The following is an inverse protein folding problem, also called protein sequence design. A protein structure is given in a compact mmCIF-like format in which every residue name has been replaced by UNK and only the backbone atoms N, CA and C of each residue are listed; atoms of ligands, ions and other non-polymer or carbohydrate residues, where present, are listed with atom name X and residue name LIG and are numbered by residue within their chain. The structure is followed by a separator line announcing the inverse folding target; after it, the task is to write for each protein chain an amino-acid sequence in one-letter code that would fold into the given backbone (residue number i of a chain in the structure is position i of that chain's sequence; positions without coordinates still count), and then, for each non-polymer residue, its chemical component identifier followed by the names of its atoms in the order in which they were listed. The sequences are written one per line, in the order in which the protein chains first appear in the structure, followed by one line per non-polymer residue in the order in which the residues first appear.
data_IF_914881652701
#
_entry.id   IF_914881652701
#
_cell.length_a   1.000
_cell.length_b   1.000
_cell.length_c   1.000
_cell.angle_alpha   90.00
_cell.angle_beta   90.00
_cell.angle_gamma   90.00
#
_symmetry.space_group_name_H-M   'P 1'
#
loop_
_entity.id
_entity.type
_entity.pdbx_description
1 polymer ?
#
# COMPACT_ATOMS: atom_id res chain seq x y z
N UNK A 1 2.22 8.13 10.67
CA UNK A 1 3.53 7.34 9.49
C UNK A 1 4.02 6.63 10.53
N UNK A 2 3.67 5.08 10.46
CA UNK A 2 4.74 4.41 10.90
C UNK A 2 5.81 4.00 10.30
N UNK A 3 7.15 3.74 10.75
CA UNK A 3 8.82 3.51 10.57
C UNK A 3 8.56 2.05 10.03
N UNK A 4 8.19 1.52 9.22
CA UNK A 4 8.59 -0.19 8.55
C UNK A 4 9.33 -0.59 8.65
N UNK A 5 10.16 -0.50 9.13
CA UNK A 5 11.73 -1.02 8.80
C UNK A 5 12.22 -0.79 10.64
N UNK A 6 11.73 -0.42 11.40
CA UNK A 6 12.05 -0.37 12.94
C UNK A 6 12.48 -1.29 13.51
N UNK A 7 12.34 -2.94 12.96
CA UNK A 7 13.25 -3.72 13.62
C UNK A 7 14.77 -3.82 13.07
N UNK A 8 15.13 -3.11 12.21
CA UNK A 8 16.08 -3.10 11.26
C UNK A 8 17.17 -2.11 12.15
N UNK A 9 16.60 -1.03 13.15
CA UNK A 9 17.20 0.27 13.10
C UNK A 9 16.65 1.45 12.40
N UNK A 10 17.51 2.40 12.86
CA UNK A 10 16.65 3.82 12.06
C UNK A 10 17.56 3.68 10.73
N UNK A 11 16.80 4.74 9.95
CA UNK A 11 17.27 5.30 8.39
C UNK A 11 18.41 5.40 8.53
N UNK A 12 19.64 6.05 8.99
CA UNK A 12 20.66 6.24 9.03
C UNK A 12 21.59 4.85 9.25
N UNK A 13 21.04 3.88 9.91
CA UNK A 13 21.90 2.76 9.93
C UNK A 13 21.00 1.18 9.22
N UNK A 14 20.08 1.44 7.79
CA UNK A 14 19.84 0.21 7.21
C UNK A 14 20.97 -1.08 6.28
N UNK A 15 22.08 -0.10 6.71
CA UNK A 15 23.26 -1.17 5.98
C UNK A 15 23.47 -0.92 4.49
N UNK A 16 22.84 -0.21 3.84
CA UNK A 16 22.98 0.48 2.52
C UNK A 16 22.97 2.42 2.28
N UNK A 17 23.32 2.85 1.79
CA UNK A 17 24.05 4.01 1.09
C UNK A 17 22.65 4.22 0.41
N UNK A 18 21.56 5.63 0.51
CA UNK A 18 20.32 6.10 -0.07
C UNK A 18 20.82 6.54 -1.72
N UNK A 19 21.89 7.49 -1.49
CA UNK A 19 22.05 8.28 -2.33
C UNK A 19 22.89 7.38 -3.45
N UNK A 20 23.20 6.12 -3.06
CA UNK A 20 23.67 5.73 -4.15
C UNK A 20 23.47 3.77 -4.71
N UNK A 21 21.83 3.84 -4.22
CA UNK A 21 21.24 2.53 -5.00
C UNK A 21 20.73 2.98 -6.56
N UNK A 22 21.05 3.96 -6.82
CA UNK A 22 20.77 4.35 -7.96
C UNK A 22 21.58 3.95 -9.24
N UNK A 23 22.61 4.11 -8.53
CA UNK A 23 24.18 3.74 -9.21
C UNK A 23 25.07 2.67 -8.89
N UNK A 24 24.61 1.93 -7.54
CA UNK A 24 25.32 0.78 -7.46
C UNK A 24 24.17 -0.41 -7.12
N UNK A 25 24.82 -1.44 -7.70
CA UNK A 25 23.82 -2.64 -7.71
C UNK A 25 23.65 -3.31 -5.99
N UNK A 26 25.26 -3.46 -5.55
CA UNK A 26 25.11 -3.90 -4.42
C UNK A 26 24.12 -3.19 -3.07
N UNK A 27 24.17 -1.95 -3.20
CA UNK A 27 23.34 -0.52 -2.42
C UNK A 27 22.01 -1.29 -2.92
N UNK A 28 21.38 -1.08 -4.24
CA UNK A 28 20.26 -1.74 -4.33
C UNK A 28 19.46 -2.90 -4.16
N UNK A 29 20.55 -4.01 -3.79
CA UNK A 29 20.15 -4.90 -3.39
C UNK A 29 20.23 -5.29 -2.19
N UNK A 30 20.84 -4.72 -1.18
CA UNK A 30 20.63 -4.41 -0.18
C UNK A 30 19.60 -3.95 0.62
N UNK A 31 18.73 -2.63 -0.06
CA UNK A 31 17.10 -2.23 -0.45
C UNK A 31 16.73 -3.25 -0.49
N UNK A 32 16.58 -3.79 -1.51
CA UNK A 32 15.36 -4.66 -1.62
C UNK A 32 15.80 -6.23 -1.03
N UNK A 33 16.58 -6.42 0.12
CA UNK A 33 16.83 -7.18 0.73
C UNK A 33 16.00 -6.56 2.60
N UNK A 34 16.17 -5.76 2.30
CA UNK A 34 15.27 -4.69 3.70
C UNK A 34 13.79 -5.01 3.46
N UNK A 35 13.54 -4.58 1.93
CA UNK A 35 12.02 -4.35 1.61
C UNK A 35 11.27 -5.50 2.25
N UNK A 36 12.24 -6.59 1.65
CA UNK A 36 11.79 -8.07 1.59
C UNK A 36 11.74 -8.61 2.86
N UNK A 37 12.84 -8.27 4.10
CA UNK A 37 12.73 -8.69 5.37
C UNK A 37 11.15 -8.22 5.52
N UNK A 38 10.73 -7.53 5.43
CA UNK A 38 9.67 -6.56 5.94
C UNK A 38 8.29 -7.40 5.53
N UNK A 39 7.49 -8.29 5.95
CA UNK A 39 6.89 -9.68 5.35
C UNK A 39 5.35 -8.97 5.89
N UNK A 40 4.44 -9.21 5.24
CA UNK A 40 2.97 -8.93 4.88
C UNK A 40 2.42 -9.32 6.54
N UNK A 41 3.58 -10.63 7.01
CA UNK A 41 2.85 -10.55 8.39
C UNK A 41 3.66 -10.21 9.31
N UNK A 42 4.87 -9.52 9.16
CA UNK A 42 5.19 -8.99 10.14
C UNK A 42 4.37 -7.46 10.16
N UNK A 43 4.20 -7.12 9.04
CA UNK A 43 3.35 -5.44 8.97
C UNK A 43 2.22 -5.68 10.20
N UNK A 44 1.47 -6.91 9.31
CA UNK A 44 -0.12 -7.00 10.02
C UNK A 44 0.18 -7.26 11.92
N UNK A 45 1.18 -7.85 11.90
CA UNK A 45 1.38 -8.03 13.51
C UNK A 45 1.85 -6.45 14.50
N UNK A 46 2.88 -5.62 13.52
CA UNK A 46 2.73 -4.61 14.21
C UNK A 46 1.63 -3.45 13.93
N UNK A 47 0.22 -3.49 13.11
CA UNK A 47 -0.71 -2.94 13.12
C UNK A 47 -1.73 -3.11 14.37
N UNK A 48 -1.58 -4.34 14.95
CA UNK A 48 -2.20 -4.11 15.88
C UNK A 48 -2.26 -3.17 17.14
N UNK A 49 -0.96 -3.41 17.82
CA UNK A 49 -0.39 -2.18 18.58
C UNK A 49 -0.79 -0.23 18.01
N UNK A 50 -0.46 -0.38 16.92
CA UNK A 50 -0.51 0.77 16.23
C UNK A 50 -2.48 1.51 16.11
N UNK A 51 -3.22 0.47 16.33
CA UNK A 51 -4.56 0.93 15.81
C UNK A 51 -4.92 0.62 18.25
N UNK A 52 -4.09 0.12 18.57
CA UNK A 52 -4.49 0.18 19.98
C UNK A 52 -3.78 1.75 20.43
N UNK A 53 -3.02 2.13 19.99
CA UNK A 53 -2.37 3.54 20.28
C UNK A 53 -3.33 4.16 19.61
N UNK A 54 -3.73 4.37 18.67
CA UNK A 54 -4.77 5.31 18.41
C UNK A 54 -6.14 5.43 18.63
N UNK A 55 -6.58 4.06 19.29
CA UNK A 55 -7.64 4.02 20.11
C UNK A 55 -7.51 4.84 21.67
N UNK A 56 -6.90 4.67 22.14
CA UNK A 56 -6.00 4.94 23.25
C UNK A 56 -5.31 6.68 23.16
N UNK A 57 -5.39 7.32 21.75
CA UNK A 57 -4.92 9.05 21.92
C UNK A 57 -6.64 9.48 21.69
N UNK A 58 -6.27 10.51 23.08
CA UNK A 58 -7.75 11.21 23.44
C UNK A 58 -8.07 12.42 22.45
N UNK A 59 -7.22 12.26 21.02
CA UNK A 59 -7.17 13.15 19.86
C UNK A 59 -7.36 12.68 19.01
N UNK A 60 -7.41 11.18 18.56
CA UNK A 60 -7.91 10.50 17.89
C UNK A 60 -9.71 10.08 18.57
N UNK A 61 -9.98 10.27 16.83
CA UNK A 61 -11.75 9.84 16.24
C UNK A 61 -12.18 9.10 17.12
N UNK A 62 -13.18 8.44 17.72
CA UNK A 62 -13.42 7.57 17.86
C UNK A 62 -14.14 6.39 16.42
N UNK A 63 -14.07 5.46 16.65
CA UNK A 63 -14.59 4.53 15.24
C UNK A 63 -13.49 3.73 14.50
N UNK A 64 -13.75 3.42 12.91
CA UNK A 64 -12.67 2.44 12.50
C UNK A 64 -11.47 3.63 11.35
N UNK A 65 -11.16 3.14 11.22
CA UNK A 65 -9.50 3.85 10.63
C UNK A 65 -9.63 3.92 9.00
N UNK A 66 -8.78 4.71 8.71
CA UNK A 66 -8.47 4.44 7.35
C UNK A 66 -7.04 4.66 7.18
N UNK A 67 -5.81 3.58 6.00
CA UNK A 67 -5.13 3.08 5.75
C UNK A 67 -4.66 3.63 4.42
N UNK A 68 -3.41 3.96 4.22
CA UNK A 68 -2.98 4.31 2.89
C UNK A 68 -1.76 3.64 2.59
N UNK A 69 -1.21 3.29 1.25
CA UNK A 69 0.11 2.69 0.85
C UNK A 69 0.42 2.91 -0.18
N UNK A 70 1.78 2.75 -0.35
CA UNK A 70 2.39 3.63 -2.04
C UNK A 70 3.62 1.87 -2.17
N UNK A 71 3.45 1.79 -3.57
CA UNK A 71 4.65 1.04 -4.29
C UNK A 71 4.30 -0.26 -3.07
N UNK A 72 5.84 -1.01 -2.32
CA UNK A 72 6.00 -1.91 -1.67
C UNK A 72 4.38 -2.00 -0.23
N UNK A 73 4.40 -0.63 0.12
CA UNK A 73 2.70 -0.83 0.91
C UNK A 73 1.50 -1.18 0.73
N UNK A 74 1.18 -1.85 -0.67
CA UNK A 74 0.20 -1.62 -1.33
C UNK A 74 -0.25 -2.86 -0.84
N UNK A 75 0.77 -3.86 -0.64
CA UNK A 75 0.40 -5.33 -0.47
C UNK A 75 0.02 -5.09 0.81
N UNK A 76 0.15 -4.57 2.05
CA UNK A 76 0.44 -4.52 3.38
C UNK A 76 -1.12 -4.13 3.51
N UNK A 77 -1.81 -3.07 2.47
CA UNK A 77 -3.18 -2.84 2.96
C UNK A 77 -3.97 -3.21 2.68
N UNK A 78 -4.30 -4.13 1.63
CA UNK A 78 -5.09 -5.79 1.72
C UNK A 78 -4.59 -6.77 2.95
N UNK A 79 -3.46 -6.78 3.04
CA UNK A 79 -3.08 -7.78 4.54
C UNK A 79 -3.90 -7.04 5.57
N UNK A 80 -3.83 -5.91 5.99
CA UNK A 80 -4.51 -5.37 7.00
C UNK A 80 -5.42 -5.50 6.98
N UNK A 81 -6.46 -4.86 6.19
CA UNK A 81 -7.87 -4.92 5.86
C UNK A 81 -8.71 -6.62 5.63
N UNK A 82 -7.84 -7.65 5.33
CA UNK A 82 -8.48 -8.82 5.45
C UNK A 82 -7.90 -9.50 7.16
N UNK A 83 -7.07 -9.12 7.70
CA UNK A 83 -7.17 -9.57 9.19
C UNK A 83 -7.60 -8.37 10.25
N UNK A 84 -8.18 -7.33 9.89
CA UNK A 84 -8.59 -6.73 10.70
C UNK A 84 -9.38 -5.94 10.87
N UNK A 85 -10.78 -6.63 9.77
CA UNK A 85 -11.87 -6.23 8.76
C UNK A 85 -12.79 -5.35 9.72
N UNK A 86 -13.13 -5.20 10.88
CA UNK A 86 -13.97 -4.44 11.78
C UNK A 86 -12.93 -3.06 11.81
N UNK A 87 -11.97 -2.80 11.99
CA UNK A 87 -11.17 -1.81 12.01
C UNK A 87 -10.47 -0.79 10.93
N UNK A 88 -11.07 -1.06 9.56
CA UNK A 88 -11.04 -0.33 8.36
C UNK A 88 -11.79 -0.08 7.77
N UNK A 89 -12.31 1.03 7.87
CA UNK A 89 -13.53 1.44 7.01
C UNK A 89 -13.10 1.96 5.27
N UNK A 90 -11.87 2.38 4.99
CA UNK A 90 -11.14 2.88 4.08
C UNK A 90 -9.41 2.67 4.04
N UNK A 91 -9.31 2.36 2.90
CA UNK A 91 -8.37 1.51 2.34
C UNK A 91 -7.36 1.71 0.90
N UNK A 92 -6.74 2.33 1.09
CA UNK A 92 -6.26 2.54 -0.42
C UNK A 92 -4.60 2.02 -0.55
N UNK A 93 -4.53 1.74 -1.81
CA UNK A 93 -3.13 1.05 -2.44
C UNK A 93 -2.92 2.36 -3.49
N UNK A 94 -1.52 2.75 -3.53
CA UNK A 94 -0.92 3.44 -5.35
C UNK A 94 0.04 2.78 -5.71
N UNK A 95 -0.14 2.32 -6.92
CA UNK A 95 0.90 1.70 -7.08
C UNK A 95 1.64 0.39 -6.80
N UNK A 96 0.49 -0.22 -5.79
CA UNK A 96 1.07 -1.58 -5.27
C UNK A 96 1.48 -2.31 -5.76
N UNK A 97 2.52 -2.89 -5.19
CA UNK A 97 3.22 -4.33 -5.34
C UNK A 97 2.81 -5.18 -5.02
N UNK A 98 3.20 -6.80 -5.65
CA UNK A 98 2.67 -7.65 -4.54
C UNK A 98 1.35 -7.99 -3.98
N UNK A 99 0.63 -7.60 -4.82
CA UNK A 99 -0.75 -7.58 -4.31
C UNK A 99 -1.14 -9.15 -4.81
N UNK A 100 -0.73 -9.70 -6.31
CA UNK A 100 -1.15 -10.49 -6.68
C UNK A 100 0.10 -11.12 -6.98
N UNK A 101 0.77 -12.50 -6.62
CA UNK A 101 1.65 -13.41 -6.93
C UNK A 101 1.04 -14.88 -6.89
N UNK A 102 1.88 -15.74 -7.12
CA UNK A 102 1.91 -17.02 -6.80
C UNK A 102 2.18 -17.83 -6.03
N UNK A 103 2.10 -17.35 -4.70
CA UNK A 103 2.68 -17.83 -3.54
C UNK A 103 1.11 -18.05 -2.34
N UNK A 104 1.44 -18.93 -1.89
CA UNK A 104 0.18 -19.82 -1.22
C UNK A 104 -0.42 -18.49 -0.41
N UNK A 105 0.53 -17.43 0.39
CA UNK A 105 0.03 -16.51 1.40
C UNK A 105 -0.34 -15.28 0.64
N UNK A 106 -0.66 -15.44 -1.17
CA UNK A 106 -0.55 -13.78 -1.76
C UNK A 106 -2.11 -13.05 -1.23
N UNK A 107 -1.62 -12.03 -0.81
CA UNK A 107 -2.95 -10.66 0.18
C UNK A 107 -3.73 -10.98 -0.68
N UNK A 108 -4.19 -11.20 -2.05
CA UNK A 108 -5.20 -11.44 -3.01
C UNK A 108 -6.30 -12.48 -2.66
N UNK A 109 -5.87 -13.75 -1.69
CA UNK A 109 -6.58 -14.41 -2.04
C UNK A 109 -7.02 -14.46 -0.48
N UNK A 110 -6.73 -13.67 0.41
CA UNK A 110 -7.51 -13.23 1.81
C UNK A 110 -8.36 -12.03 1.86
N UNK A 111 -8.46 -11.55 0.30
CA UNK A 111 -9.70 -9.97 -0.20
C UNK A 111 -10.50 -10.31 0.43
N UNK A 112 -11.04 -11.51 0.45
CA UNK A 112 -12.55 -11.82 0.70
C UNK A 112 -12.94 -11.49 2.07
N UNK A 113 -12.27 -11.30 3.08
CA UNK A 113 -12.63 -10.88 4.50
C UNK A 113 -12.53 -9.05 4.48
N UNK A 114 -11.96 -8.75 3.45
CA UNK A 114 -12.51 -6.97 3.73
C UNK A 114 -13.79 -6.20 4.17
N UNK A 115 -13.91 -5.77 4.86
CA UNK A 115 -15.13 -5.66 5.32
C UNK A 115 -15.11 -3.52 5.05
N UNK A 116 -14.35 -3.05 5.07
CA UNK A 116 -14.19 -1.77 4.46
C UNK A 116 -13.85 -1.67 2.51
N UNK A 117 -14.34 -0.28 2.08
CA UNK A 117 -13.93 -0.03 0.94
C UNK A 117 -12.33 -0.24 0.68
N UNK A 118 -12.32 -0.54 -0.20
CA UNK A 118 -10.80 -1.10 -1.03
C UNK A 118 -10.88 0.12 -2.37
N UNK A 119 -9.76 0.85 -2.08
CA UNK A 119 -9.33 1.27 -3.87
C UNK A 119 -7.84 1.36 -4.00
N UNK A 120 -7.81 0.42 -5.52
CA UNK A 120 -6.65 0.26 -5.92
C UNK A 120 -6.24 0.84 -7.12
N UNK A 121 -5.41 1.76 -6.85
CA UNK A 121 -4.72 2.58 -8.25
C UNK A 121 -3.41 1.67 -8.52
N UNK A 122 -3.69 1.33 -9.82
CA UNK A 122 -2.20 1.08 -10.63
C UNK A 122 -1.30 2.10 -11.60
N UNK A 123 -0.36 2.49 -11.89
CA UNK A 123 0.26 2.99 -13.04
C UNK A 123 -0.16 2.26 -14.61
N UNK A 124 0.00 2.67 -15.40
CA UNK A 124 0.07 2.04 -16.76
C UNK A 124 0.82 1.37 -17.21
N UNK A 125 1.68 2.13 -16.66
CA UNK A 125 3.39 2.04 -17.38
C UNK A 125 4.33 1.67 -15.87
N UNK A 126 3.47 0.13 -15.62
CA UNK A 126 4.59 -0.54 -14.65
C UNK A 126 5.14 -1.71 -14.42
N UNK A 127 6.54 -1.54 -14.15
CA UNK A 127 7.43 -2.61 -14.39
C UNK A 127 7.53 -3.96 -13.20
N UNK A 128 6.93 -3.32 -12.55
CA UNK A 128 6.70 -4.02 -10.88
C UNK A 128 5.07 -4.85 -11.05
N UNK A 129 4.46 -4.44 -11.98
CA UNK A 129 2.18 -4.52 -12.20
C UNK A 129 2.42 -4.93 -13.77
N UNK A 130 3.10 -5.86 -14.48
CA UNK A 130 2.39 -5.36 -15.50
C UNK A 130 1.32 -6.22 -16.00
N UNK A 131 1.56 -6.15 -17.80
CA UNK A 131 -0.02 -5.64 -17.69
C UNK A 131 -1.26 -7.17 -17.62
N UNK A 132 -0.58 -8.02 -17.86
CA UNK A 132 -1.70 -9.30 -17.14
C UNK A 132 -2.41 -9.31 -16.02
N UNK A 133 -1.71 -8.97 -15.18
CA UNK A 133 -1.47 -8.61 -13.38
C UNK A 133 -2.81 -7.06 -13.19
N UNK A 134 -2.76 -6.06 -14.39
CA UNK A 134 -3.25 -5.19 -14.28
C UNK A 134 -5.14 -5.57 -14.99
N UNK A 135 -4.93 -6.56 -15.77
CA UNK A 135 -6.15 -7.51 -15.79
C UNK A 135 -7.03 -8.14 -15.03
N UNK A 136 -5.87 -9.42 -14.21
CA UNK A 136 -6.05 -10.65 -13.40
C UNK A 136 -6.70 -10.00 -11.83
N UNK A 137 -5.90 -8.60 -11.77
CA UNK A 137 -6.25 -8.06 -10.07
C UNK A 137 -8.19 -7.52 -9.81
N UNK A 138 -8.12 -6.97 -11.07
CA UNK A 138 -9.59 -6.71 -10.65
C UNK A 138 -10.68 -7.88 -10.91
N UNK A 139 -10.33 -8.60 -11.65
CA UNK A 139 -11.70 -9.90 -11.97
C UNK A 139 -11.30 -10.50 -10.68
N UNK A 140 -9.90 -10.50 -9.92
CA UNK A 140 -9.95 -11.34 -8.44
C UNK A 140 -10.68 -10.51 -7.52
N UNK A 141 -10.56 -9.34 -7.50
CA UNK A 141 -11.12 -8.69 -6.17
C UNK A 141 -12.58 -8.23 -6.88
N UNK A 142 -13.22 -8.48 -7.99
CA UNK A 142 -14.53 -8.51 -7.72
C UNK A 142 -15.18 -10.38 -8.29
N UNK A 143 -14.09 -11.34 -7.96
CA UNK A 143 -14.22 -12.67 -7.40
C UNK A 143 -14.86 -12.67 -5.94
N UNK A 144 -14.07 -11.47 -5.35
CA UNK A 144 -14.22 -11.71 -3.87
C UNK A 144 -15.19 -11.55 -3.16
N UNK A 145 -16.12 -10.62 -4.41
CA UNK A 145 -16.66 -9.97 -3.26
C UNK A 145 -17.25 -8.92 -2.67
N UNK A 146 -15.95 -7.92 -2.50
CA UNK A 146 -15.93 -6.74 -1.19
C UNK A 146 -16.06 -5.67 -2.37
N UNK A 147 -16.25 -4.58 -1.57
CA UNK A 147 -16.11 -3.47 -2.22
C UNK A 147 -15.01 -2.97 -2.08
N UNK A 148 -14.56 -3.06 -4.01
CA UNK A 148 -13.52 -2.68 -4.20
C UNK A 148 -13.11 -1.99 -5.80
N UNK A 149 -12.41 -0.63 -5.51
CA UNK A 149 -12.80 0.16 -6.96
C UNK A 149 -10.93 -0.24 -7.46
N UNK A 150 -10.85 -0.67 -8.31
CA UNK A 150 -9.84 -0.82 -9.30
C UNK A 150 -9.49 0.37 -10.32
N UNK A 151 -8.98 1.46 -10.22
CA UNK A 151 -8.12 2.07 -11.23
C UNK A 151 -6.93 2.18 -11.57
N UNK A 152 -6.67 2.46 -13.13
CA UNK A 152 -5.66 2.16 -13.70
C UNK A 152 -5.19 3.75 -14.14
N UNK A 153 -4.36 4.57 -13.93
CA UNK A 153 -3.77 5.85 -14.12
C UNK A 153 -3.30 6.14 -15.85
N UNK A 154 -3.51 6.70 -16.61
CA UNK A 154 -2.67 6.65 -18.13
C UNK A 154 -1.68 7.31 -18.22
N UNK A 155 -0.37 6.72 -18.87
CA UNK A 155 0.44 7.72 -18.95
C UNK A 155 1.58 8.00 -17.56
N UNK A 156 0.96 7.27 -16.73
CA UNK A 156 1.90 6.72 -15.85
C UNK A 156 2.94 6.22 -15.37
N UNK A 157 3.82 6.30 -15.05
CA UNK A 157 4.92 5.41 -14.37
C UNK A 157 5.24 4.73 -12.69
N UNK A 158 5.72 4.24 -12.47
CA UNK A 158 5.38 3.59 -10.78
C UNK A 158 5.98 5.07 -9.85
N UNK A 159 5.37 5.46 -9.04
CA UNK A 159 5.77 6.33 -8.40
C UNK A 159 5.37 8.18 -8.62
N UNK A 160 4.32 7.50 -9.65
CA UNK A 160 3.96 8.97 -10.45
C UNK A 160 3.25 9.74 -8.84
N UNK A 161 3.28 9.86 -8.14
CA UNK A 161 2.46 10.79 -6.90
C UNK A 161 3.41 11.66 -6.27
N UNK A 162 4.50 11.64 -6.45
CA UNK A 162 5.35 12.60 -5.78
C UNK A 162 6.16 13.15 -6.84
N UNK A 163 6.62 14.84 -6.36
CA UNK A 163 6.97 15.82 -7.57
C UNK A 163 8.30 15.61 -7.25
N UNK A 164 8.80 15.27 -6.28
CA UNK A 164 10.53 14.40 -6.32
C UNK A 164 11.20 13.78 -7.10
N UNK A 165 10.34 13.31 -7.59
CA UNK A 165 10.37 11.36 -8.29
C UNK A 165 10.46 12.21 -9.96
N UNK A 166 11.47 11.63 -10.93
CA UNK A 166 11.49 11.99 -12.17
C UNK A 166 10.12 11.75 -13.16
N UNK A 167 10.06 10.76 -12.82
CA UNK A 167 8.32 9.87 -13.04
C UNK A 167 7.24 11.02 -12.46
N UNK A 168 7.09 11.85 -12.18
CA UNK A 168 5.99 12.83 -11.61
C UNK A 168 5.37 13.31 -12.32
N UNK A 169 3.55 13.05 -12.28
CA UNK A 169 2.78 13.42 -13.35
C UNK A 169 1.73 13.82 -12.68
N UNK A 170 1.75 15.27 -12.68
CA UNK A 170 1.14 16.03 -11.95
C UNK A 170 -0.39 16.07 -11.97
N UNK A 171 -1.58 15.73 -13.11
CA UNK A 171 -2.57 15.33 -13.19
C UNK A 171 -3.24 14.43 -12.51
N UNK A 172 -1.98 13.19 -12.59
CA UNK A 172 -2.24 11.68 -12.09
C UNK A 172 -2.09 11.90 -10.36
N UNK A 173 -1.30 12.46 -10.12
CA UNK A 173 -0.87 13.36 -8.24
C UNK A 173 -2.32 13.94 -7.94
N UNK A 174 -2.67 14.98 -8.71
CA UNK A 174 -3.63 15.51 -8.30
C UNK A 174 -5.15 14.61 -8.00
N UNK A 175 -5.40 13.95 -9.38
CA UNK A 175 -6.42 13.01 -9.20
C UNK A 175 -6.50 11.41 -7.92
N UNK A 176 -5.20 11.52 -7.51
CA UNK A 176 -4.50 10.23 -6.41
C UNK A 176 -4.98 11.55 -5.00
N UNK A 177 -5.07 12.28 -4.80
CA UNK A 177 -4.92 13.11 -3.88
C UNK A 177 -6.95 13.26 -3.55
N UNK A 178 -7.35 13.65 -4.59
CA UNK A 178 -8.80 13.69 -4.70
C UNK A 178 -9.60 12.31 -4.75
N UNK A 179 -9.05 11.10 -4.95
CA UNK A 179 -9.81 9.97 -5.07
C UNK A 179 -9.12 9.75 -3.40
N UNK A 180 -8.24 9.53 -2.99
CA UNK A 180 -8.20 9.39 -1.80
C UNK A 180 -8.89 10.19 -0.59
N UNK A 181 -8.81 11.45 -0.88
CA UNK A 181 -9.75 12.25 0.07
C UNK A 181 -11.03 11.95 0.34
N UNK A 182 -12.33 11.70 -1.02
CA UNK A 182 -13.06 11.09 -1.33
C UNK A 182 -13.46 9.98 -0.59
N UNK A 183 -12.37 9.03 -0.84
CA UNK A 183 -12.50 7.54 -0.27
C UNK A 183 -12.63 7.98 1.65
N UNK A 184 -11.71 8.87 2.29
CA UNK A 184 -11.97 8.68 3.28
C UNK A 184 -13.05 9.77 4.05
N UNK A 185 -13.59 10.75 3.18
CA UNK A 185 -14.70 11.68 3.75
C UNK A 185 -16.00 10.68 3.79
N UNK A 186 -16.19 9.96 2.55
CA UNK A 186 -16.95 8.79 2.70
C UNK A 186 -17.73 7.86 3.63
N UNK A 187 -16.19 7.36 4.13
CA UNK A 187 -16.21 5.90 5.13
C UNK A 187 -15.73 6.52 6.57
N UNK A 188 -14.72 7.80 6.50
CA UNK A 188 -14.45 7.82 8.27
C UNK A 188 -15.27 8.81 8.98
N UNK A 189 -16.59 9.16 7.83
CA UNK A 189 -16.79 10.80 8.63
C UNK A 189 -16.59 11.99 8.94
N UNK A 190 -15.41 12.24 8.33
CA UNK A 190 -14.76 13.81 8.75
C UNK A 190 -15.49 14.94 8.25
#
# INVERSE_FOLDING_TARGET
LPNLYYRWGREDNYGFERTRIREDENELQKMFDLMNAATTEKIVSDTRPMLDFIANDPQAKEGPVGAVGYCMSGKYIVGIGATYPDEFAALASYYGVGIQTEETDSPHLSAHKIKGELYLAFAEEDVYVPGPLLKSIPEKMAKAGINCRVEVYPGTGHGFAFPERPIYHKQAAERHWERMLALFDRNLKI
#
